data_IF_192094540297
#
_entry.id   IF_192094540297
#
_cell.length_a   1.000
_cell.length_b   1.000
_cell.length_c   1.000
_cell.angle_alpha   90.00
_cell.angle_beta   90.00
_cell.angle_gamma   90.00
#
_symmetry.space_group_name_H-M   'P 1'
#
loop_
_entity.id
_entity.type
_entity.pdbx_description
1 polymer ?
#
# COMPACT_ATOMS: atom_id res chain seq x y z
N UNK A 1 -23.61 -7.13 -27.48
CA UNK A 1 -24.35 -6.37 -27.15
C UNK A 1 -25.41 -6.32 -25.81
N UNK A 2 -24.69 -5.62 -25.03
CA UNK A 2 -25.50 -5.23 -23.47
C UNK A 2 -24.65 -4.10 -23.28
N UNK A 3 -25.42 -3.33 -23.04
CA UNK A 3 -24.41 -1.96 -22.01
C UNK A 3 -25.83 -2.06 -21.32
N UNK A 4 -25.92 -2.55 -19.83
CA UNK A 4 -27.01 -1.95 -19.29
C UNK A 4 -26.94 -2.84 -17.54
N UNK A 5 -25.24 -2.87 -17.13
CA UNK A 5 -25.05 -3.06 -15.77
C UNK A 5 -24.82 -1.72 -15.03
N UNK A 6 -24.55 -0.84 -15.23
CA UNK A 6 -24.67 0.30 -14.51
C UNK A 6 -25.48 1.00 -13.50
N UNK A 7 -26.86 0.71 -13.62
CA UNK A 7 -28.09 1.46 -12.60
C UNK A 7 -28.30 0.44 -11.27
N UNK A 8 -27.34 -0.49 -11.25
CA UNK A 8 -27.55 -1.40 -10.18
C UNK A 8 -26.56 -1.02 -8.92
N UNK A 9 -25.63 -0.39 -8.95
CA UNK A 9 -24.57 0.08 -8.31
C UNK A 9 -24.76 1.05 -7.01
N UNK A 10 -26.20 1.37 -7.23
CA UNK A 10 -26.59 2.65 -6.99
C UNK A 10 -26.90 2.23 -5.15
N UNK A 11 -27.68 1.42 -5.68
CA UNK A 11 -28.60 0.78 -4.57
C UNK A 11 -27.52 -0.12 -3.17
N UNK A 12 -26.81 -0.26 -3.25
CA UNK A 12 -25.72 -0.78 -2.25
C UNK A 12 -25.40 0.17 -1.35
N UNK A 13 -24.54 0.82 -2.23
CA UNK A 13 -24.12 1.89 -1.30
C UNK A 13 -24.43 2.94 -0.17
N UNK A 14 -25.92 2.87 -0.15
CA UNK A 14 -26.49 3.43 0.49
C UNK A 14 -26.73 2.54 2.14
N UNK A 15 -26.30 1.34 2.20
CA UNK A 15 -26.29 1.01 3.89
C UNK A 15 -24.93 1.00 4.53
N UNK A 16 -23.77 1.44 3.45
CA UNK A 16 -22.44 1.16 4.52
C UNK A 16 -22.21 2.73 4.47
N UNK A 17 -22.67 3.91 3.93
CA UNK A 17 -22.43 4.84 4.21
C UNK A 17 -23.53 5.67 4.46
N UNK A 18 -23.63 6.37 5.74
CA UNK A 18 -24.55 6.77 6.86
C UNK A 18 -25.14 8.10 5.92
N UNK A 19 -25.96 8.94 5.60
CA UNK A 19 -26.08 9.66 4.94
C UNK A 19 -26.14 11.24 5.67
N UNK A 20 -25.11 11.40 4.67
CA UNK A 20 -25.16 13.36 4.83
C UNK A 20 -23.79 13.71 3.16
N UNK A 21 -24.56 14.24 2.26
CA UNK A 21 -23.49 14.81 0.97
C UNK A 21 -24.21 16.07 0.86
N UNK A 22 -23.89 17.37 1.23
CA UNK A 22 -24.55 18.73 0.64
C UNK A 22 -23.57 19.10 -0.55
N UNK A 23 -24.05 19.43 -1.79
CA UNK A 23 -23.02 19.57 -2.97
C UNK A 23 -22.57 21.04 -2.91
N UNK A 24 -23.02 21.50 -2.07
CA UNK A 24 -22.71 23.52 -1.90
C UNK A 24 -21.44 23.89 -0.84
N UNK A 25 -20.77 23.25 -0.79
CA UNK A 25 -19.36 23.95 0.53
C UNK A 25 -18.16 24.04 0.03
N UNK A 26 -18.20 23.72 -1.71
CA UNK A 26 -16.86 24.03 -2.84
C UNK A 26 -17.10 24.89 -3.93
N UNK A 27 -18.07 26.43 -3.13
CA UNK A 27 -17.30 27.35 -4.28
C UNK A 27 -16.96 28.57 -3.64
N UNK A 28 -16.05 29.19 -3.60
CA UNK A 28 -15.34 30.56 -3.46
C UNK A 28 -14.13 30.33 -3.00
N UNK A 29 -13.02 29.85 -3.63
CA UNK A 29 -11.85 31.25 -3.60
C UNK A 29 -11.04 30.53 -5.45
N UNK A 30 -11.21 31.49 -6.39
CA UNK A 30 -10.04 31.29 -7.50
C UNK A 30 -9.58 32.30 -7.58
N UNK A 31 -8.71 33.00 -7.24
CA UNK A 31 -7.55 33.49 -8.20
C UNK A 31 -6.28 33.35 -8.11
N UNK A 32 -5.65 33.06 -9.34
CA UNK A 32 -4.09 32.97 -9.57
C UNK A 32 -3.49 31.58 -9.74
N UNK A 33 -2.68 31.40 -10.53
CA UNK A 33 -2.23 30.26 -10.95
C UNK A 33 -2.49 28.56 -10.58
N UNK A 34 -3.62 28.18 -11.99
CA UNK A 34 -3.57 27.07 -12.16
C UNK A 34 -2.13 25.75 -12.47
N UNK A 35 -1.70 25.36 -11.28
CA UNK A 35 -1.26 24.22 -11.55
C UNK A 35 -2.09 23.38 -12.31
N UNK A 36 -1.51 22.23 -13.46
CA UNK A 36 -2.46 21.60 -13.63
C UNK A 36 -2.82 20.47 -13.30
N UNK A 37 -4.01 20.53 -12.06
CA UNK A 37 -4.33 19.35 -11.27
C UNK A 37 -3.80 18.09 -12.17
N UNK A 38 -2.36 17.26 -11.76
CA UNK A 38 -1.79 16.02 -12.09
C UNK A 38 -2.72 14.89 -11.90
N UNK A 39 -3.03 14.25 -12.43
CA UNK A 39 -4.16 13.25 -12.49
C UNK A 39 -3.38 11.91 -12.38
N UNK A 40 -2.84 11.87 -10.92
CA UNK A 40 -1.97 10.85 -10.09
C UNK A 40 -3.24 10.87 -8.81
N UNK A 41 -2.62 9.59 -8.12
CA UNK A 41 -3.32 8.78 -7.17
C UNK A 41 -3.28 9.99 -5.83
N UNK A 42 -4.60 9.90 -5.13
CA UNK A 42 -3.84 10.76 -3.68
C UNK A 42 -2.96 10.11 -3.17
N UNK A 43 -2.54 10.54 -2.16
CA UNK A 43 -1.73 9.87 -1.28
C UNK A 43 -1.94 10.31 0.61
N UNK A 44 -2.15 8.72 0.84
CA UNK A 44 -2.62 9.15 2.24
C UNK A 44 -1.29 8.80 3.03
N UNK A 45 -1.01 9.40 4.21
CA UNK A 45 0.09 9.72 5.20
C UNK A 45 -0.48 8.75 6.28
N UNK A 46 0.03 8.25 7.34
CA UNK A 46 -0.20 7.18 8.09
C UNK A 46 0.92 7.80 9.31
N UNK A 47 0.73 8.45 10.66
CA UNK A 47 1.82 8.60 10.95
C UNK A 47 0.80 8.61 12.69
N UNK A 48 1.85 8.07 13.95
CA UNK A 48 1.43 8.04 15.19
C UNK A 48 1.98 7.73 15.97
N UNK A 49 2.53 8.41 17.18
CA UNK A 49 2.93 7.92 18.47
C UNK A 49 1.94 6.83 19.20
N UNK A 50 1.23 7.67 19.64
CA UNK A 50 0.08 7.53 21.15
C UNK A 50 -1.13 6.91 20.14
N UNK A 51 -1.67 7.78 18.93
CA UNK A 51 -2.84 6.98 18.33
C UNK A 51 -2.56 7.36 16.82
N UNK A 52 -2.86 6.58 16.11
CA UNK A 52 -2.91 6.73 14.58
C UNK A 52 -3.55 7.74 14.34
N UNK A 53 -2.96 9.04 13.18
CA UNK A 53 -3.47 9.79 12.19
C UNK A 53 -3.51 9.65 10.95
N UNK A 54 -4.17 10.04 10.44
CA UNK A 54 -4.18 9.82 8.61
C UNK A 54 -4.25 11.40 8.34
N UNK A 55 -3.56 11.61 7.18
CA UNK A 55 -3.92 12.84 6.20
C UNK A 55 -3.93 12.20 4.54
N UNK A 56 -4.53 13.34 4.03
CA UNK A 56 -4.65 13.23 2.28
C UNK A 56 -3.67 14.45 1.88
N UNK A 57 -2.85 13.60 0.87
CA UNK A 57 -1.72 14.60 0.31
C UNK A 57 -2.47 14.47 -1.58
N UNK A 58 -3.15 15.62 -1.73
CA UNK A 58 -3.71 16.20 -3.34
C UNK A 58 -2.83 16.74 -3.98
N UNK A 59 -1.29 16.92 -3.54
CA UNK A 59 -0.34 17.47 -4.21
C UNK A 59 -0.15 18.99 -4.43
N UNK A 60 -1.09 19.55 -3.59
CA UNK A 60 -0.65 21.14 -3.27
C UNK A 60 -1.31 21.19 -1.82
N UNK A 61 -2.14 20.65 -1.21
CA UNK A 61 -2.64 20.63 0.29
C UNK A 61 -2.47 19.31 1.35
N UNK A 62 -2.21 19.63 2.12
CA UNK A 62 -2.35 18.11 3.46
C UNK A 62 -3.58 18.53 3.96
N UNK A 63 -4.48 17.50 3.95
CA UNK A 63 -5.91 17.51 5.23
C UNK A 63 -5.84 16.29 5.94
N UNK A 64 -5.72 16.76 7.15
CA UNK A 64 -5.68 15.47 8.18
C UNK A 64 -7.29 15.31 8.32
N UNK A 65 -7.47 13.81 8.30
CA UNK A 65 -8.56 13.15 8.19
C UNK A 65 -9.04 12.73 9.59
N UNK A 66 -10.87 13.26 9.51
CA UNK A 66 -11.46 13.17 10.73
C UNK A 66 -12.08 12.32 11.00
N UNK A 67 -11.85 11.36 11.27
CA UNK A 67 -12.37 9.37 11.46
C UNK A 67 -13.15 9.75 12.94
N UNK A 68 -14.29 9.87 13.31
CA UNK A 68 -14.96 9.39 14.29
C UNK A 68 -14.22 8.41 15.14
N UNK A 69 -13.71 8.51 16.77
CA UNK A 69 -13.27 6.94 16.98
C UNK A 69 -12.15 6.49 16.78
N UNK A 70 -11.14 7.14 15.84
CA UNK A 70 -9.77 6.75 15.45
C UNK A 70 -9.10 7.14 16.53
N UNK A 71 -9.23 8.06 17.53
CA UNK A 71 -7.68 8.74 18.65
C UNK A 71 -8.54 7.63 19.35
N UNK A 72 -9.24 6.65 19.40
CA UNK A 72 -9.51 5.44 20.94
C UNK A 72 -8.78 4.31 20.09
N UNK A 73 -8.44 4.20 19.62
CA UNK A 73 -7.57 2.76 19.14
C UNK A 73 -6.32 2.94 19.17
N UNK A 74 -6.16 3.22 20.47
CA UNK A 74 -4.50 3.22 20.95
C UNK A 74 -3.68 2.28 20.47
N UNK A 75 -2.86 2.73 19.66
CA UNK A 75 -1.50 1.33 19.24
C UNK A 75 -2.17 0.39 17.98
N UNK A 76 -3.00 1.08 17.46
CA UNK A 76 -3.62 -0.06 15.83
C UNK A 76 -2.53 0.70 14.58
N UNK A 77 -1.83 -0.45 14.06
CA UNK A 77 -1.16 -0.26 12.71
C UNK A 77 -1.75 -0.26 11.44
N UNK A 78 -1.58 0.37 10.30
CA UNK A 78 -1.74 0.67 9.53
C UNK A 78 -1.52 -0.62 8.61
N UNK A 79 -2.35 -1.04 7.56
CA UNK A 79 -2.21 -2.67 7.25
C UNK A 79 -2.15 -2.61 5.61
N UNK A 80 -3.13 -1.51 5.03
CA UNK A 80 -3.20 -1.04 3.29
C UNK A 80 -4.47 -0.30 3.53
N UNK A 81 -4.72 -0.46 1.88
CA UNK A 81 -6.00 0.35 1.23
C UNK A 81 -6.35 -0.41 -0.17
N UNK A 82 -7.74 -0.68 -0.11
CA UNK A 82 -8.38 -0.90 -1.17
C UNK A 82 -8.86 0.08 -1.43
N UNK A 83 -9.52 0.62 -2.87
CA UNK A 83 -10.32 1.61 -2.90
C UNK A 83 -10.48 2.58 -2.46
N UNK A 84 -11.10 3.41 -1.72
CA UNK A 84 -11.16 4.06 -0.26
C UNK A 84 -11.57 3.79 0.72
N UNK A 85 -10.81 2.54 1.15
CA UNK A 85 -11.06 2.02 2.34
C UNK A 85 -10.14 1.66 3.00
N UNK A 86 -9.32 1.66 4.35
CA UNK A 86 -8.03 1.45 4.76
C UNK A 86 -8.61 0.44 5.90
N UNK A 87 -7.36 -0.24 5.89
CA UNK A 87 -7.54 -1.20 6.87
C UNK A 87 -6.22 -1.39 7.89
N UNK A 88 -6.44 -1.45 9.23
CA UNK A 88 -6.53 -0.99 10.59
C UNK A 88 -6.29 -2.65 11.49
N UNK A 89 -5.29 -3.02 12.18
CA UNK A 89 -4.96 -3.69 12.36
C UNK A 89 -4.70 -3.30 14.36
N UNK A 90 -5.32 -3.96 15.42
CA UNK A 90 -4.53 -3.71 16.41
C UNK A 90 -3.48 -4.38 16.90
N UNK A 91 -2.65 -3.74 18.24
CA UNK A 91 -1.49 -4.27 18.14
C UNK A 91 -1.38 -5.83 18.97
N UNK A 92 -0.37 -6.44 18.81
CA UNK A 92 -0.05 -7.90 19.33
C UNK A 92 -0.13 -7.84 20.03
N UNK A 93 -0.06 -6.95 21.07
CA UNK A 93 -0.43 -6.43 22.89
C UNK A 93 -1.78 -6.27 23.24
N UNK A 94 -2.30 -6.03 22.69
CA UNK A 94 -3.74 -5.60 22.34
C UNK A 94 -4.58 -6.97 23.11
N UNK A 95 -5.29 -7.04 24.01
CA UNK A 95 -6.21 -8.02 24.45
C UNK A 95 -7.33 -8.57 23.07
N UNK A 96 -7.95 -7.59 22.32
CA UNK A 96 -8.53 -7.64 20.92
C UNK A 96 -7.59 -7.62 19.82
N UNK A 97 -7.59 -8.93 19.74
CA UNK A 97 -6.65 -8.62 18.51
C UNK A 97 -7.74 -9.09 16.69
N UNK A 98 -8.43 -7.09 17.67
CA UNK A 98 -9.37 -7.01 15.78
C UNK A 98 -8.65 -6.06 15.17
N UNK A 99 -9.52 -6.42 13.24
CA UNK A 99 -9.42 -5.41 12.58
C UNK A 99 -9.90 -4.84 12.36
N UNK A 100 -9.66 -3.20 11.75
CA UNK A 100 -10.74 -2.06 11.53
C UNK A 100 -10.70 -1.54 10.18
N UNK A 101 -12.01 -1.72 9.89
CA UNK A 101 -11.77 -0.82 8.06
C UNK A 101 -12.67 0.26 8.58
N UNK A 102 -12.23 1.78 8.06
CA UNK A 102 -12.97 2.83 7.61
C UNK A 102 -12.41 3.34 6.25
N UNK A 103 -13.15 4.24 6.21
CA UNK A 103 -13.35 5.16 5.19
C UNK A 103 -12.47 6.74 5.54
N UNK A 104 -11.23 7.04 5.65
CA UNK A 104 -10.63 8.40 5.96
C UNK A 104 -11.24 9.48 5.11
N UNK A 105 -12.28 9.48 3.94
CA UNK A 105 -12.53 10.83 3.72
C UNK A 105 -13.96 10.50 3.90
N UNK A 106 -14.73 9.82 4.70
CA UNK A 106 -15.81 10.05 5.50
C UNK A 106 -15.72 10.28 6.86
N UNK A 107 -17.14 11.22 7.06
CA UNK A 107 -17.11 11.18 9.08
C UNK A 107 -17.50 9.87 9.35
N UNK A 108 -17.46 8.68 8.71
CA UNK A 108 -18.18 7.82 8.71
C UNK A 108 -17.82 6.79 9.77
N UNK A 109 -18.47 5.53 10.56
CA UNK A 109 -18.28 4.93 11.81
C UNK A 109 -17.06 3.67 10.73
N UNK A 110 -16.17 3.12 12.03
CA UNK A 110 -15.16 2.25 12.10
C UNK A 110 -15.97 1.18 11.65
N UNK A 111 -15.82 -0.03 10.81
CA UNK A 111 -16.17 -1.41 11.31
C UNK A 111 -15.26 -1.93 11.81
N UNK A 112 -15.33 -3.02 13.34
CA UNK A 112 -14.85 -3.68 13.89
C UNK A 112 -14.48 -5.13 13.37
N UNK A 113 -13.72 -5.64 13.08
CA UNK A 113 -13.64 -6.98 12.35
C UNK A 113 -13.14 -8.39 13.58
N UNK A 114 -13.70 -9.28 14.32
CA UNK A 114 -12.80 -9.94 15.40
C UNK A 114 -12.44 -11.22 14.62
N UNK A 115 -11.54 -11.32 14.88
CA UNK A 115 -10.78 -12.75 14.26
C UNK A 115 -11.60 -14.05 14.56
N UNK A 116 -11.39 -15.33 13.77
CA UNK A 116 -12.08 -16.34 14.33
C UNK A 116 -11.81 -16.68 15.68
N UNK A 117 -12.58 -17.37 16.47
CA UNK A 117 -12.62 -18.32 17.59
C UNK A 117 -11.68 -16.89 18.36
N UNK A 118 -11.52 -15.63 18.55
CA UNK A 118 -10.77 -15.17 19.30
C UNK A 118 -9.43 -15.52 18.82
N UNK A 119 -8.95 -16.02 17.99
CA UNK A 119 -7.51 -16.34 17.57
C UNK A 119 -6.68 -14.99 16.74
N UNK A 120 -5.35 -14.93 17.03
CA UNK A 120 -5.05 -13.83 15.95
C UNK A 120 -4.63 -14.09 14.94
N UNK A 121 -5.03 -13.42 13.76
CA UNK A 121 -4.73 -13.54 12.84
C UNK A 121 -3.97 -12.63 12.22
N UNK A 122 -3.24 -12.95 11.01
CA UNK A 122 -2.38 -11.67 10.14
C UNK A 122 -2.98 -11.30 9.00
N UNK A 123 -3.52 -10.34 8.76
CA UNK A 123 -3.83 -9.98 7.63
C UNK A 123 -3.06 -9.60 6.82
N UNK A 124 -2.93 -10.32 5.77
CA UNK A 124 -1.92 -10.22 4.65
C UNK A 124 -2.22 -9.67 3.32
N UNK A 125 -4.16 -9.39 3.03
CA UNK A 125 -4.55 -8.96 1.76
C UNK A 125 -6.08 -8.12 1.70
N UNK A 126 -6.48 -6.94 1.96
CA UNK A 126 -7.75 -5.95 1.92
C UNK A 126 -8.34 -5.87 0.45
N UNK A 127 -9.55 -6.37 -0.18
CA UNK A 127 -9.67 -6.58 -1.79
C UNK A 127 -10.80 -6.40 -1.63
N UNK A 128 -11.60 -6.01 -3.22
CA UNK A 128 -13.15 -6.12 -3.30
C UNK A 128 -12.86 -6.85 -4.34
N UNK A 129 -13.75 -8.27 -4.05
CA UNK A 129 -13.71 -9.73 -4.79
C UNK A 129 -15.06 -9.18 -5.94
N UNK A 130 -14.74 -8.92 -6.92
CA UNK A 130 -15.72 -8.57 -8.47
C UNK A 130 -16.78 -9.41 -8.72
N UNK A 131 -16.69 -10.37 -8.55
CA UNK A 131 -18.03 -11.34 -9.20
C UNK A 131 -19.02 -11.31 -7.43
N UNK A 132 -18.34 -11.65 -6.70
CA UNK A 132 -19.23 -11.43 -5.34
C UNK A 132 -20.03 -9.78 -4.80
N UNK A 133 -19.27 -9.59 -5.09
CA UNK A 133 -19.35 -7.41 -5.00
C UNK A 133 -18.91 -6.77 -3.90
N UNK A 134 -18.62 -7.49 -2.99
CA UNK A 134 -18.13 -7.40 -1.77
C UNK A 134 -16.04 -7.37 -1.77
N UNK A 135 -16.40 -7.00 -0.51
CA UNK A 135 -14.57 -6.44 0.48
C UNK A 135 -14.50 -7.88 1.24
N UNK A 136 -13.08 -7.86 1.05
CA UNK A 136 -12.71 -9.32 1.66
C UNK A 136 -11.32 -8.75 2.60
N UNK A 137 -10.76 -9.97 3.50
CA UNK A 137 -9.96 -9.61 4.26
C UNK A 137 -9.22 -11.03 4.09
N UNK A 138 -7.76 -11.27 3.51
CA UNK A 138 -7.33 -12.44 3.33
C UNK A 138 -6.52 -12.22 4.67
N UNK A 139 -6.42 -13.42 5.57
CA UNK A 139 -5.84 -13.33 6.58
C UNK A 139 -5.02 -14.65 6.61
N UNK A 140 -3.49 -14.83 7.20
CA UNK A 140 -3.05 -15.58 7.73
C UNK A 140 -2.34 -16.19 8.81
N UNK A 141 -2.69 -17.52 9.16
CA UNK A 141 -2.27 -17.68 10.72
C UNK A 141 -0.84 -18.96 10.18
N UNK A 142 -0.04 -18.87 11.14
CA UNK A 142 0.78 -20.37 11.31
C UNK A 142 0.68 -20.85 11.86
N UNK A 143 0.50 -22.25 11.34
CA UNK A 143 -0.24 -23.53 12.12
C UNK A 143 0.96 -24.48 12.08
N UNK A 144 2.30 -24.24 11.80
CA UNK A 144 3.22 -25.21 11.91
C UNK A 144 4.87 -24.08 11.57
N UNK A 145 5.85 -24.90 11.63
CA UNK A 145 7.34 -24.41 11.25
C UNK A 145 7.21 -24.13 9.52
N UNK A 146 6.29 -24.52 8.63
CA UNK A 146 6.82 -24.69 7.38
C UNK A 146 5.29 -24.34 6.38
N UNK A 147 4.09 -24.54 7.62
CA UNK A 147 2.91 -24.78 7.03
C UNK A 147 1.91 -23.53 7.23
N UNK A 148 1.00 -22.57 6.57
CA UNK A 148 0.40 -21.65 7.05
C UNK A 148 -1.17 -21.53 6.48
N UNK A 149 -1.77 -21.37 7.50
CA UNK A 149 -3.21 -21.19 6.74
C UNK A 149 -3.53 -19.69 6.67
N UNK A 150 -4.61 -20.09 5.63
CA UNK A 150 -5.35 -18.55 5.11
C UNK A 150 -7.34 -18.91 5.24
N UNK A 151 -6.90 -17.49 5.38
CA UNK A 151 -9.00 -17.26 5.93
C UNK A 151 -9.35 -16.53 5.30
N UNK A 152 -10.59 -16.17 5.06
CA UNK A 152 -10.97 -14.93 4.04
C UNK A 152 -11.85 -14.69 5.57
N UNK A 153 -12.10 -13.01 5.54
CA UNK A 153 -13.80 -12.50 6.02
C UNK A 153 -14.46 -12.08 5.13
N UNK A 154 -15.66 -12.41 4.86
CA UNK A 154 -16.74 -11.91 4.45
C UNK A 154 -17.26 -11.05 5.17
N UNK A 155 -17.23 -9.70 4.02
CA UNK A 155 -18.55 -8.74 4.52
C UNK A 155 -19.95 -8.62 4.41
N UNK A 156 -19.98 -9.57 3.41
CA UNK A 156 -21.95 -9.71 2.69
C UNK A 156 -21.76 -10.62 4.06
N UNK A 157 -21.62 -11.78 4.24
CA UNK A 157 -21.77 -13.26 5.35
C UNK A 157 -21.36 -12.88 7.10
N UNK A 158 -20.71 -11.76 7.32
CA UNK A 158 -19.91 -10.83 8.23
C UNK A 158 -19.40 -12.27 8.82
N UNK A 159 -18.55 -12.71 8.65
CA UNK A 159 -18.34 -14.17 8.81
C UNK A 159 -16.68 -14.59 8.06
N UNK A 160 -16.06 -15.49 9.11
CA UNK A 160 -14.56 -15.92 8.89
C UNK A 160 -14.66 -17.29 8.31
N UNK A 161 -14.01 -17.67 7.08
CA UNK A 161 -13.72 -18.85 6.76
C UNK A 161 -12.43 -19.23 6.25
N UNK A 162 -12.25 -20.61 6.37
CA UNK A 162 -11.47 -20.53 5.26
C UNK A 162 -10.98 -20.06 4.30
N UNK A 163 -10.10 -20.30 3.17
CA UNK A 163 -10.09 -20.40 1.32
C UNK A 163 -10.25 -21.74 1.07
N UNK A 164 -10.76 -22.32 -0.15
CA UNK A 164 -10.89 -23.11 -0.41
C UNK A 164 -9.58 -24.26 -0.51
N UNK A 165 -8.36 -23.74 -0.44
CA UNK A 165 -7.32 -23.88 -0.49
C UNK A 165 -6.79 -23.55 0.70
N UNK A 166 -6.49 -23.83 2.33
CA UNK A 166 -5.75 -22.92 2.77
C UNK A 166 -4.96 -23.25 3.33
N UNK A 167 -4.20 -23.73 2.96
CA UNK A 167 -3.05 -24.57 3.51
C UNK A 167 -1.69 -24.20 2.05
N UNK A 168 -1.09 -22.81 2.85
CA UNK A 168 -0.04 -23.05 1.75
C UNK A 168 1.59 -22.75 2.42
N UNK A 169 2.78 -23.60 1.74
CA UNK A 169 3.99 -23.20 2.52
C UNK A 169 4.95 -21.66 2.25
N UNK A 170 4.15 -20.72 1.59
CA UNK A 170 4.44 -19.60 2.01
C UNK A 170 4.01 -18.64 2.54
N UNK A 171 4.99 -17.64 2.86
CA UNK A 171 4.05 -16.52 3.51
C UNK A 171 4.85 -15.26 3.20
N UNK A 172 3.56 -14.29 2.47
CA UNK A 172 4.08 -12.91 2.64
C UNK A 172 4.63 -12.30 3.94
N UNK A 173 6.15 -12.00 3.15
CA UNK A 173 6.99 -11.59 4.45
C UNK A 173 7.84 -10.29 3.56
N UNK A 174 8.10 -9.11 4.41
CA UNK A 174 9.02 -8.15 4.05
C UNK A 174 10.78 -8.43 4.18
N UNK A 175 11.18 -9.82 4.98
CA UNK A 175 12.42 -10.38 5.05
C UNK A 175 12.59 -11.56 5.11
N UNK A 176 13.52 -12.75 4.50
CA UNK A 176 13.64 -13.71 4.35
C UNK A 176 14.03 -14.43 5.72
N UNK A 177 14.94 -12.97 6.78
CA UNK A 177 15.46 -13.33 7.61
C UNK A 177 14.82 -12.84 8.87
N UNK A 178 13.81 -12.44 8.89
CA UNK A 178 12.92 -12.48 10.05
C UNK A 178 11.40 -12.69 9.79
N UNK A 179 11.26 -14.03 9.42
CA UNK A 179 10.21 -14.51 9.36
C UNK A 179 8.27 -14.05 10.74
N UNK A 180 8.45 -12.66 11.32
CA UNK A 180 8.12 -12.50 12.42
C UNK A 180 7.29 -11.30 11.30
N UNK A 181 7.19 -10.51 10.36
CA UNK A 181 6.40 -9.66 10.08
C UNK A 181 5.50 -10.28 8.78
N UNK A 182 4.66 -10.13 8.53
CA UNK A 182 4.05 -10.12 7.36
C UNK A 182 3.86 -9.23 6.58
N UNK A 183 4.24 -9.48 5.21
CA UNK A 183 4.00 -8.36 3.75
C UNK A 183 1.96 -8.52 4.00
N UNK A 184 1.71 -7.15 4.10
CA UNK A 184 -0.11 -6.48 4.06
C UNK A 184 -0.29 -5.50 2.53
N UNK A 185 0.55 -5.58 2.19
CA UNK A 185 0.59 -4.88 0.78
C UNK A 185 0.80 -5.46 -0.61
N UNK A 186 -0.08 -6.72 -0.81
CA UNK A 186 -0.16 -6.82 -2.45
C UNK A 186 0.02 -5.82 -2.92
N UNK A 187 0.13 -5.77 -4.43
CA UNK A 187 -0.52 -5.34 -5.69
C UNK A 187 -1.51 -6.39 -6.27
N UNK A 188 -2.69 -5.41 -6.52
CA UNK A 188 -3.46 -6.07 -6.72
C UNK A 188 -4.12 -5.98 -8.28
N UNK A 189 -4.10 -6.99 -9.34
CA UNK A 189 -3.77 -6.66 -10.51
C UNK A 189 -4.33 -8.23 -11.07
N UNK A 190 -5.10 -8.37 -12.27
CA UNK A 190 -5.86 -9.11 -12.84
C UNK A 190 -6.43 -10.25 -12.08
N UNK A 191 -7.66 -9.93 -11.08
CA UNK A 191 -8.25 -10.99 -10.58
C UNK A 191 -7.08 -11.45 -9.38
N UNK A 192 -5.77 -11.22 -8.80
CA UNK A 192 -4.99 -11.58 -8.09
C UNK A 192 -4.30 -10.87 -7.45
N UNK A 193 -4.26 -10.75 -5.83
CA UNK A 193 -3.00 -10.54 -4.94
C UNK A 193 -2.01 -11.11 -5.69
N UNK A 194 -0.64 -9.87 -5.62
CA UNK A 194 0.84 -10.46 -5.69
C UNK A 194 1.53 -9.59 -4.95
N UNK A 195 2.41 -10.65 -3.90
CA UNK A 195 3.39 -10.60 -2.93
C UNK A 195 4.90 -10.21 -3.66
N UNK A 196 5.86 -9.75 -3.50
CA UNK A 196 6.93 -10.33 -3.56
C UNK A 196 7.43 -11.22 -2.00
N UNK A 197 8.06 -12.14 -2.16
CA UNK A 197 8.53 -13.20 -0.69
C UNK A 197 9.85 -13.62 -0.48
N UNK A 198 10.54 -12.60 -0.98
CA UNK A 198 12.11 -13.19 -1.09
C UNK A 198 12.72 -13.88 -2.13
N UNK A 199 13.87 -14.28 -2.52
CA UNK A 199 14.34 -15.33 -3.14
C UNK A 199 14.17 -15.43 -4.34
N UNK A 200 14.04 -14.30 -5.02
CA UNK A 200 13.23 -13.82 -6.43
C UNK A 200 11.69 -14.59 -6.89
N UNK A 201 11.40 -14.73 -5.94
CA UNK A 201 9.62 -15.26 -6.14
C UNK A 201 8.74 -14.20 -5.71
N UNK A 202 7.68 -14.69 -6.41
CA UNK A 202 6.57 -13.77 -6.24
C UNK A 202 5.13 -14.38 -6.21
N UNK A 203 4.74 -14.74 -4.73
CA UNK A 203 3.22 -15.01 -4.21
C UNK A 203 1.97 -14.62 -4.83
N UNK A 204 1.64 -15.41 -5.30
CA UNK A 204 -0.06 -14.50 -5.91
C UNK A 204 -1.33 -15.46 -5.60
N UNK A 205 -2.29 -15.11 -5.12
CA UNK A 205 -3.56 -15.62 -4.66
C UNK A 205 -4.83 -15.16 -5.92
N UNK A 206 -5.59 -15.93 -6.16
CA UNK A 206 -6.54 -15.99 -7.23
C UNK A 206 -7.62 -15.78 -6.15
N UNK A 207 -8.10 -14.74 -6.65
CA UNK A 207 -9.39 -14.12 -5.46
C UNK A 207 -10.77 -14.54 -6.31
N UNK A 208 -10.89 -15.54 -7.14
CA UNK A 208 -11.71 -16.16 -7.82
C UNK A 208 -11.74 -17.57 -7.42
N UNK A 209 -10.65 -18.29 -7.50
CA UNK A 209 -10.87 -19.89 -7.22
C UNK A 209 -9.90 -19.97 -6.13
N UNK A 210 -9.28 -19.10 -5.09
CA UNK A 210 -8.71 -19.07 -3.92
C UNK A 210 -7.61 -19.88 -4.22
N UNK A 211 -6.81 -19.57 -5.00
CA UNK A 211 -5.83 -20.38 -5.22
C UNK A 211 -4.38 -19.97 -5.36
N UNK A 212 -3.41 -20.41 -4.06
CA UNK A 212 -1.90 -19.84 -4.58
C UNK A 212 -1.07 -20.32 -5.35
N UNK A 213 -0.19 -19.97 -5.88
CA UNK A 213 0.69 -20.20 -6.77
C UNK A 213 2.18 -19.28 -6.78
N UNK A 214 2.98 -20.02 -7.21
CA UNK A 214 4.61 -18.88 -7.28
C UNK A 214 4.82 -18.90 -8.83
N UNK A 215 4.94 -17.55 -8.83
CA UNK A 215 5.36 -16.96 -10.06
C UNK A 215 7.15 -16.07 -9.85
N UNK A 216 8.12 -16.21 -11.13
CA UNK A 216 9.47 -16.08 -10.49
C UNK A 216 9.25 -14.77 -10.89
N UNK A 217 10.22 -13.90 -10.38
CA UNK A 217 10.99 -12.56 -10.55
C UNK A 217 11.76 -12.37 -12.43
N UNK A 218 11.61 -11.13 -12.94
CA UNK A 218 12.37 -10.81 -14.06
C UNK A 218 13.86 -11.03 -14.22
N UNK A 219 14.14 -11.33 -13.27
CA UNK A 219 15.78 -11.54 -13.36
C UNK A 219 16.30 -13.22 -12.72
N UNK A 220 16.96 -13.99 -13.39
CA UNK A 220 18.02 -15.26 -12.92
C UNK A 220 18.66 -14.59 -11.62
N UNK A 221 18.92 -15.82 -10.92
CA UNK A 221 19.71 -16.04 -9.48
C UNK A 221 21.03 -15.26 -9.63
N UNK A 222 21.60 -14.24 -10.66
CA UNK A 222 22.15 -13.00 -10.38
C UNK A 222 22.43 -12.11 -9.76
N UNK A 223 21.56 -12.33 -8.74
CA UNK A 223 21.44 -11.17 -7.18
C UNK A 223 21.62 -11.89 -6.16
N UNK A 224 22.19 -13.24 -6.34
CA UNK A 224 22.64 -14.18 -4.69
C UNK A 224 23.70 -13.59 -4.52
N UNK A 225 23.01 -12.53 -3.35
CA UNK A 225 24.02 -12.11 -2.13
C UNK A 225 23.84 -10.69 -2.14
N UNK A 226 23.08 -10.12 -2.71
CA UNK A 226 22.79 -8.46 -2.52
C UNK A 226 21.74 -8.29 -1.97
N UNK A 227 21.59 -7.24 -0.91
CA UNK A 227 20.38 -7.51 -0.23
C UNK A 227 19.23 -6.19 -1.18
N UNK A 228 18.04 -7.08 -1.77
CA UNK A 228 17.35 -6.16 -2.82
C UNK A 228 16.38 -4.68 -1.32
N UNK A 229 16.72 -3.75 -1.76
CA UNK A 229 16.19 -2.55 -1.15
C UNK A 229 15.03 -2.20 -0.75
N UNK A 230 14.40 -2.35 -2.63
CA UNK A 230 12.86 -2.21 -2.30
C UNK A 230 11.98 -3.70 -2.64
N UNK A 231 11.15 -3.42 -1.68
CA UNK A 231 10.71 -5.32 -1.73
C UNK A 231 9.07 -5.53 -1.83
N UNK A 232 8.27 -4.36 -2.25
CA UNK A 232 7.14 -3.84 -2.74
C UNK A 232 6.82 -3.99 -4.08
N UNK A 233 5.77 -5.11 -4.84
CA UNK A 233 4.83 -5.04 -6.09
C UNK A 233 4.04 -3.67 -5.70
N UNK A 234 4.25 -3.08 -7.02
CA UNK A 234 3.18 -2.05 -7.54
C UNK A 234 2.62 -2.57 -8.62
N UNK A 235 1.09 -1.58 -8.96
CA UNK A 235 0.56 -1.30 -10.27
C UNK A 235 1.05 -0.29 -11.20
N UNK A 236 1.52 -0.27 -12.20
CA UNK A 236 1.57 0.64 -13.17
C UNK A 236 0.72 0.41 -14.25
N UNK A 237 -0.73 1.59 -15.03
CA UNK A 237 -1.32 1.48 -16.10
C UNK A 237 -1.64 -0.08 -16.09
N UNK A 238 -2.38 -0.57 -15.20
CA UNK A 238 -2.42 -2.02 -15.93
C UNK A 238 -1.85 -3.48 -15.62
N UNK A 239 -0.26 -2.91 -15.05
CA UNK A 239 0.62 -3.79 -15.31
C UNK A 239 1.29 -3.97 -14.05
N UNK A 240 1.90 -5.05 -13.70
CA UNK A 240 2.34 -5.39 -12.75
C UNK A 240 3.91 -4.58 -12.83
N UNK A 241 4.25 -4.32 -11.43
CA UNK A 241 5.84 -3.56 -11.46
C UNK A 241 6.47 -3.84 -10.33
N UNK A 242 7.79 -3.83 -10.72
CA UNK A 242 8.92 -3.85 -9.60
C UNK A 242 9.78 -3.07 -9.83
N UNK A 243 10.27 -2.24 -8.84
CA UNK A 243 11.14 -1.31 -8.60
C UNK A 243 12.92 -2.04 -7.99
N UNK A 244 13.69 -1.93 -8.73
CA UNK A 244 14.96 -2.07 -8.66
C UNK A 244 15.95 -1.31 -8.05
N UNK A 245 16.37 -1.15 -6.42
CA UNK A 245 17.67 -0.70 -6.05
C UNK A 245 19.02 -1.35 -5.62
N UNK A 246 19.70 -1.39 -6.82
CA UNK A 246 21.15 -2.10 -5.89
C UNK A 246 21.79 -1.05 -4.93
N UNK A 247 22.18 -2.31 -4.32
CA UNK A 247 23.10 -1.36 -2.68
C UNK A 247 23.92 -0.51 -2.96
N UNK A 248 24.90 -0.39 -4.31
CA UNK A 248 26.41 0.05 -4.81
C UNK A 248 26.37 1.54 -5.83
N UNK A 249 24.81 1.04 -6.31
CA UNK A 249 24.73 1.95 -7.86
C UNK A 249 23.27 3.08 -7.15
N UNK A 250 23.62 4.00 -7.68
CA UNK A 250 22.83 5.31 -6.99
C UNK A 250 21.68 5.13 -8.58
N UNK A 251 20.96 4.29 -8.91
CA UNK A 251 20.05 4.04 -9.36
C UNK A 251 18.95 3.35 -9.54
N UNK A 252 17.74 3.22 -9.74
CA UNK A 252 16.59 2.32 -9.58
C UNK A 252 16.38 1.98 -11.20
N UNK A 253 16.42 0.36 -11.10
CA UNK A 253 15.77 -0.30 -12.29
C UNK A 253 14.13 -0.41 -12.30
N UNK A 254 13.38 -0.24 -13.04
CA UNK A 254 12.28 -0.49 -13.50
C UNK A 254 11.34 -1.29 -13.98
N UNK A 255 10.94 -2.30 -13.58
CA UNK A 255 10.52 -3.89 -14.46
C UNK A 255 9.12 -3.77 -14.41
N UNK A 256 8.22 -3.81 -15.37
CA UNK A 256 7.42 -3.96 -15.85
C UNK A 256 6.87 -5.24 -16.55
N UNK A 257 5.53 -5.81 -16.27
CA UNK A 257 5.23 -7.32 -16.39
C UNK A 257 4.49 -7.14 -17.42
N UNK A 258 5.01 -7.00 -18.85
CA UNK A 258 3.95 -6.23 -20.08
C UNK A 258 3.08 -7.07 -20.62
N UNK A 259 3.68 -8.63 -20.17
CA UNK A 259 2.64 -9.62 -20.66
C UNK A 259 2.72 -10.81 -19.56
N UNK A 260 1.41 -10.74 -18.61
CA UNK A 260 1.09 -11.08 -17.60
C UNK A 260 0.97 -13.18 -17.72
N UNK A 261 0.37 -13.06 -19.09
CA UNK A 261 0.15 -14.40 -19.42
C UNK A 261 1.14 -15.17 -19.41
N UNK A 262 2.24 -14.76 -20.26
CA UNK A 262 3.48 -15.33 -20.52
C UNK A 262 4.53 -15.37 -19.46
N UNK A 263 3.94 -14.29 -18.42
CA UNK A 263 5.17 -13.69 -17.68
C UNK A 263 5.99 -13.48 -18.07
N UNK A 264 6.11 -12.22 -18.75
CA UNK A 264 7.15 -12.07 -19.79
C UNK A 264 7.71 -10.43 -18.59
N UNK A 265 8.63 -10.26 -18.24
CA UNK A 265 9.23 -8.66 -17.53
C UNK A 265 10.05 -8.36 -18.68
N UNK A 266 9.79 -6.84 -18.30
CA UNK A 266 10.88 -5.88 -19.52
C UNK A 266 11.30 -4.64 -18.31
N UNK A 267 12.44 -4.28 -18.55
CA UNK A 267 12.81 -3.07 -17.93
C UNK A 267 12.82 -2.30 -18.90
N UNK A 268 12.09 -1.25 -18.05
CA UNK A 268 11.53 -0.34 -19.05
C UNK A 268 12.00 1.13 -18.73
N UNK A 269 11.95 1.87 -17.46
CA UNK A 269 12.76 2.66 -16.79
C UNK A 269 14.17 2.61 -15.93
N UNK A 270 15.07 3.39 -15.93
CA UNK A 270 16.29 3.60 -14.96
C UNK A 270 16.13 5.00 -14.15
N UNK A 271 15.99 5.22 -13.50
CA UNK A 271 16.17 6.33 -12.69
C UNK A 271 17.21 6.26 -11.76
N UNK A 272 17.95 7.38 -12.13
CA UNK A 272 19.11 7.93 -11.55
C UNK A 272 18.71 8.61 -10.47
N UNK A 273 19.36 8.01 -9.08
CA UNK A 273 18.97 8.79 -7.35
C UNK A 273 20.06 9.32 -6.65
N UNK A 274 20.52 9.94 -7.94
CA UNK A 274 21.82 10.66 -7.40
C UNK A 274 21.74 12.48 -7.84
N UNK A 275 20.16 12.60 -8.55
CA UNK A 275 19.80 13.74 -9.70
C UNK A 275 19.87 14.94 -8.27
N UNK A 276 20.06 15.42 -7.86
CA UNK A 276 20.77 16.54 -6.51
C UNK A 276 20.96 16.38 -5.06
N UNK A 277 21.96 15.55 -4.77
CA UNK A 277 22.51 14.89 -3.51
C UNK A 277 22.70 16.51 -2.60
N UNK A 278 23.50 17.87 -3.32
CA UNK A 278 24.04 19.00 -2.84
C UNK A 278 22.56 19.96 -2.65
N UNK A 279 21.49 19.63 -3.40
CA UNK A 279 20.34 20.52 -3.18
C UNK A 279 19.18 19.75 -2.08
N UNK A 280 19.79 18.42 -1.88
CA UNK A 280 18.28 17.76 -1.12
C UNK A 280 19.51 17.12 0.05
N UNK A 281 20.30 17.59 0.77
CA UNK A 281 21.37 17.17 1.07
C UNK A 281 20.89 15.81 2.96
N UNK A 282 21.68 14.82 2.74
CA UNK A 282 21.36 14.41 4.01
C UNK A 282 21.87 14.46 5.26
N UNK A 283 21.23 15.30 6.50
CA UNK A 283 20.94 15.46 7.53
C UNK A 283 22.72 15.05 8.72
N UNK A 284 22.83 13.43 7.82
CA UNK A 284 23.67 12.51 8.65
C UNK A 284 24.14 12.07 8.06
N UNK A 285 25.66 11.88 8.28
CA UNK A 285 26.95 11.13 7.17
C UNK A 285 26.82 9.70 7.53
N UNK A 286 25.63 9.19 6.94
CA UNK A 286 25.04 7.98 6.58
C UNK A 286 25.42 7.08 5.88
N UNK A 287 26.14 5.98 5.86
CA UNK A 287 26.55 4.58 4.63
C UNK A 287 25.11 4.90 3.20
N UNK A 288 25.89 4.78 2.57
CA UNK A 288 24.73 5.11 1.22
C UNK A 288 23.94 3.88 1.05
N UNK A 289 24.36 2.57 1.82
CA UNK A 289 23.66 1.77 1.50
C UNK A 289 22.42 2.01 2.28
N UNK A 290 22.46 2.42 3.69
CA UNK A 290 21.86 2.69 4.95
C UNK A 290 20.62 3.57 4.37
N UNK A 291 21.35 4.61 3.30
CA UNK A 291 20.06 5.59 3.18
C UNK A 291 19.38 5.39 1.87
N UNK A 292 19.83 4.00 1.06
CA UNK A 292 19.08 4.00 -0.20
C UNK A 292 17.99 2.94 0.97
N UNK A 293 17.96 2.56 2.05
CA UNK A 293 16.65 1.52 2.62
C UNK A 293 15.87 2.67 3.25
N UNK A 294 15.92 3.97 2.79
CA UNK A 294 14.81 4.76 3.64
C UNK A 294 13.72 5.56 2.21
N UNK A 295 14.44 4.94 0.95
CA UNK A 295 13.80 5.09 -0.09
C UNK A 295 12.40 3.81 -0.26
N UNK A 296 10.84 4.74 -0.31
CA UNK A 296 9.76 4.18 -0.29
C UNK A 296 9.40 4.66 -1.50
N UNK A 297 8.95 3.87 -2.76
CA UNK A 297 7.78 4.22 -4.05
C UNK A 297 6.63 4.15 -3.19
N UNK A 298 6.09 5.63 -3.59
CA UNK A 298 4.72 5.70 -3.14
C UNK A 298 3.53 4.95 -4.18
N UNK A 299 3.98 5.45 -5.46
CA UNK A 299 3.25 4.76 -6.98
C UNK A 299 4.04 5.49 -7.64
N UNK A 300 3.15 4.99 -9.22
CA UNK A 300 3.67 5.19 -10.27
C UNK A 300 2.61 5.21 -11.21
N UNK A 301 2.30 6.23 -11.64
CA UNK A 301 1.11 6.35 -12.64
C UNK A 301 1.86 7.34 -13.38
N UNK A 302 0.76 6.71 -15.32
CA UNK A 302 1.34 7.32 -16.23
C UNK A 302 3.34 7.30 -16.52
N UNK A 303 3.86 8.68 -16.11
CA UNK A 303 5.44 8.45 -16.52
C UNK A 303 5.40 9.52 -15.41
N UNK A 304 4.64 9.32 -14.23
CA UNK A 304 5.25 10.10 -12.85
C UNK A 304 5.19 8.81 -12.27
N UNK A 305 6.74 9.26 -11.13
CA UNK A 305 7.07 8.37 -10.03
C UNK A 305 7.45 8.82 -9.15
N UNK A 306 6.07 8.74 -8.14
CA UNK A 306 6.42 9.20 -6.24
C UNK A 306 6.85 8.49 -5.32
N UNK A 307 8.03 9.16 -5.51
CA UNK A 307 8.90 8.09 -4.12
C UNK A 307 8.92 9.37 -2.64
N UNK A 308 9.10 8.50 -1.66
CA UNK A 308 9.16 9.34 -0.52
C UNK A 308 10.89 9.09 -0.11
N UNK A 309 11.45 9.54 -0.03
CA UNK A 309 12.70 9.72 0.86
C UNK A 309 13.22 9.76 2.06
N UNK A 310 13.35 9.50 3.15
CA UNK A 310 13.24 10.22 4.94
C UNK A 310 14.49 10.69 4.56
N UNK A 311 14.33 11.63 5.92
CA UNK A 311 15.16 13.01 5.37
C UNK A 311 15.37 13.88 4.48
N UNK A 312 14.94 13.46 3.72
CA UNK A 312 15.19 14.24 1.62
C UNK A 312 13.92 15.20 1.52
N UNK A 313 12.63 14.35 1.93
CA UNK A 313 11.16 14.46 1.63
C UNK A 313 10.83 13.56 0.41
N UNK A 314 9.65 14.09 -0.08
CA UNK A 314 8.71 13.79 -0.70
C UNK A 314 8.70 14.49 -2.32
N UNK A 315 9.21 13.54 -3.75
CA UNK A 315 9.44 13.93 -4.57
C UNK A 315 8.99 13.63 -5.85
N UNK A 316 8.45 14.10 -6.76
CA UNK A 316 7.68 13.19 -8.34
C UNK A 316 9.21 13.54 -9.39
N UNK A 317 9.21 12.47 -9.53
CA UNK A 317 10.10 11.91 -11.10
C UNK A 317 9.05 11.97 -12.07
N UNK A 318 9.73 12.73 -13.40
CA UNK A 318 9.25 12.34 -14.43
C UNK A 318 9.86 11.54 -15.24
N UNK A 319 9.05 10.34 -15.40
CA UNK A 319 10.52 8.88 -15.84
C UNK A 319 10.64 9.21 -17.29
N UNK A 320 9.93 10.25 -18.14
CA UNK A 320 10.52 10.14 -19.76
C UNK A 320 11.59 11.27 -19.97
N UNK A 321 11.35 12.46 -18.69
CA UNK A 321 12.28 13.79 -19.07
C UNK A 321 13.31 13.95 -18.18
N UNK A 322 13.57 12.72 -17.05
CA UNK A 322 14.17 12.69 -15.75
C UNK A 322 14.06 14.07 -15.37
N UNK A 323 12.81 14.52 -15.57
CA UNK A 323 12.76 15.94 -14.41
C UNK A 323 12.21 15.63 -12.87
N UNK A 324 12.84 15.99 -12.23
CA UNK A 324 12.52 15.90 -10.38
C UNK A 324 12.22 17.27 -9.86
N UNK A 325 11.22 16.92 -9.03
CA UNK A 325 10.18 18.04 -7.90
C UNK A 325 9.72 17.29 -7.09
N UNK A 326 10.42 18.38 -5.97
CA UNK A 326 9.83 18.19 -4.57
C UNK A 326 8.51 18.56 -3.87
N UNK A 327 7.84 17.47 -3.71
CA UNK A 327 6.11 17.68 -3.27
C UNK A 327 6.41 18.51 -2.27
N UNK A 328 6.10 19.76 -1.52
CA UNK A 328 6.17 20.28 -0.60
C UNK A 328 5.16 20.08 0.38
N UNK A 329 5.58 18.73 1.55
CA UNK A 329 4.26 18.65 3.07
C UNK A 329 4.46 19.43 3.81
N UNK A 330 3.65 19.67 4.19
CA UNK A 330 3.33 19.91 5.39
C UNK A 330 4.56 19.60 6.79
N UNK A 331 4.65 20.16 6.99
CA UNK A 331 5.93 19.67 8.11
C UNK A 331 5.65 19.39 9.94
N UNK A 332 5.65 17.96 9.97
CA UNK A 332 5.20 17.14 10.59
C UNK A 332 6.19 17.04 12.18
N UNK A 333 5.29 16.54 12.83
CA UNK A 333 6.76 16.33 14.63
C UNK A 333 7.23 14.84 13.83
N UNK A 334 6.94 14.28 12.71
CA UNK A 334 7.66 13.09 12.19
C UNK A 334 8.92 13.71 11.23
N UNK A 335 9.12 14.65 10.64
CA UNK A 335 10.10 15.44 10.48
C UNK A 335 11.16 15.97 11.09
N UNK A 336 11.28 15.95 12.15
CA UNK A 336 12.26 16.53 13.58
C UNK A 336 12.98 15.05 14.45
N UNK A 337 12.36 13.95 13.91
CA UNK A 337 13.28 12.61 14.27
C UNK A 337 14.41 12.37 13.94
N UNK A 338 15.32 11.76 14.73
CA UNK A 338 16.83 12.06 14.26
C UNK A 338 17.11 10.49 14.34
N UNK A 339 18.04 9.88 13.38
CA UNK A 339 18.38 8.52 13.59
C UNK A 339 18.34 7.41 14.35
N UNK A 340 18.57 7.93 15.72
CA UNK A 340 19.13 6.76 16.50
C UNK A 340 17.67 6.13 17.08
N UNK A 341 16.03 6.42 16.21
CA UNK A 341 15.03 5.65 16.59
C UNK A 341 14.48 4.67 15.41
N UNK A 342 15.47 4.39 14.60
CA UNK A 342 15.40 3.68 13.17
C UNK A 342 14.75 2.42 13.28
N UNK A 343 14.28 1.80 14.50
CA UNK A 343 13.74 0.46 14.61
C UNK A 343 11.81 1.21 14.58
N UNK A 344 11.49 1.61 14.56
CA UNK A 344 10.18 2.17 14.25
C UNK A 344 9.50 2.07 13.02
N UNK A 345 10.53 1.35 12.08
CA UNK A 345 9.72 2.03 11.11
C UNK A 345 8.31 1.20 10.37
N UNK A 346 7.80 1.52 11.20
CA UNK A 346 5.71 1.23 10.85
C UNK A 346 4.98 2.09 11.51
N UNK A 347 5.25 3.17 12.15
CA UNK A 347 4.19 4.15 13.00
C UNK A 347 4.24 4.95 11.85
N UNK A 348 5.13 5.69 10.55
CA UNK A 348 4.39 6.33 9.70
C UNK A 348 4.92 5.69 8.44
N UNK A 349 4.18 6.05 7.08
CA UNK A 349 4.43 5.95 6.37
C UNK A 349 3.42 6.70 5.12
N UNK A 350 3.99 6.76 3.48
CA UNK A 350 2.85 7.08 2.89
C UNK A 350 1.70 5.70 1.74
N UNK A 351 1.22 6.05 1.55
CA UNK A 351 0.22 4.82 0.44
C UNK A 351 -0.16 5.48 -1.04
N UNK A 352 -0.06 5.09 -1.79
CA UNK A 352 -0.85 5.48 -3.18
C UNK A 352 -2.85 5.31 -3.04
N UNK A 353 -3.53 5.94 -2.62
CA UNK A 353 -4.97 5.70 -1.72
C UNK A 353 -5.66 6.24 -3.08
N UNK A 354 -6.32 5.07 -4.01
CA UNK A 354 -6.87 5.03 -5.07
C UNK A 354 -8.48 6.04 -4.71
N UNK A 355 -8.88 6.67 -5.03
CA UNK A 355 -10.46 7.27 -4.54
C UNK A 355 -11.25 7.04 -6.20
N UNK A 356 -11.81 5.74 -5.86
CA UNK A 356 -12.56 5.59 -6.95
C UNK A 356 -13.37 6.52 -7.66
N UNK A 357 -13.04 7.11 -9.04
CA UNK A 357 -14.02 8.73 -9.18
C UNK A 357 -15.38 7.72 -9.52
N UNK A 358 -16.49 8.02 -8.37
CA UNK A 358 -18.13 7.98 -9.47
C UNK A 358 -18.29 8.13 -10.35
N UNK A 359 -18.37 7.21 -11.12
CA UNK A 359 -18.97 7.62 -13.23
C UNK A 359 -19.82 7.54 -13.08
#
# INVERSE_FOLDING_TARGET
MAPQCYTWIFHLFKQIIGHYYDPNVIKDTLSGRRAQVRDRPLILRYFGRDYLRLSIIDGESEKKCNVRGLQALKSAKFVCCCNELVLLKSSSSSPLSACFVLNPLSEGKITTVHPPNHRPVDPCGFFFHPLAKEYRILAVRKESRTSYEYYLYLFGDKSWRRTSNPCFHCLPTYNCTSASEVNSFPAILNGGLHWYIGTNRIMVFDMINEEFCVKPLPFERCYEGRDHLMRDLLVKDDSLCFCHVGCQEGVMDIWILEDYTNWCWIKKYIVNLDWDIDKYPIKDDLPYDTTLDMLSVISIHKDELVIFWRFRGMFSYHLVFNSVEKIHLKKSEMDDYSYSRYFDYKLHDFVAYNVTKSN
#
